data_IF_632665289208
#
_entry.id   IF_632665289208
#
_cell.length_a   1.000
_cell.length_b   1.000
_cell.length_c   1.000
_cell.angle_alpha   90.00
_cell.angle_beta   90.00
_cell.angle_gamma   90.00
#
_symmetry.space_group_name_H-M   'P 1'
#
loop_
_entity.id
_entity.type
_entity.pdbx_description
1 polymer ?
#
# COMPACT_ATOMS: atom_id res chain seq x y z
N UNK A 1 -33.37 -41.90 -56.59
CA UNK A 1 -32.36 -40.95 -56.95
C UNK A 1 -32.44 -39.94 -55.76
N UNK A 2 -31.54 -40.64 -55.11
CA UNK A 2 -31.41 -39.59 -54.09
C UNK A 2 -29.95 -38.95 -53.61
N UNK A 3 -29.97 -37.42 -54.11
CA UNK A 3 -28.93 -36.63 -53.90
C UNK A 3 -28.44 -35.98 -52.47
N UNK A 4 -27.14 -36.60 -52.48
CA UNK A 4 -26.69 -36.45 -51.46
C UNK A 4 -25.76 -35.04 -51.45
N UNK A 5 -26.77 -33.95 -50.09
CA UNK A 5 -26.52 -33.04 -50.17
C UNK A 5 -25.08 -32.59 -49.68
N UNK A 6 -24.15 -32.18 -49.69
CA UNK A 6 -22.44 -32.17 -48.98
C UNK A 6 -23.09 -30.91 -47.87
N UNK A 7 -22.80 -31.66 -46.15
CA UNK A 7 -22.89 -31.42 -45.10
C UNK A 7 -22.02 -30.31 -44.93
N UNK A 8 -20.77 -30.17 -46.02
CA UNK A 8 -19.37 -29.64 -46.11
C UNK A 8 -19.29 -27.95 -45.84
N UNK A 9 -20.48 -27.33 -46.36
CA UNK A 9 -20.79 -26.04 -46.68
C UNK A 9 -21.15 -24.30 -45.68
N UNK A 10 -21.54 -25.39 -44.90
CA UNK A 10 -22.75 -24.43 -43.92
C UNK A 10 -21.98 -23.76 -42.54
N UNK A 11 -21.07 -24.48 -41.62
CA UNK A 11 -20.37 -24.68 -40.34
C UNK A 11 -19.43 -24.12 -39.98
N UNK A 12 -18.23 -24.52 -41.09
CA UNK A 12 -17.02 -24.82 -40.44
C UNK A 12 -16.25 -23.58 -39.81
N UNK A 13 -16.17 -22.61 -40.38
CA UNK A 13 -16.12 -21.21 -40.44
C UNK A 13 -16.44 -20.48 -38.93
N UNK A 14 -17.94 -20.99 -38.99
CA UNK A 14 -18.74 -20.18 -38.01
C UNK A 14 -18.62 -20.97 -36.48
N UNK A 15 -18.99 -22.07 -36.69
CA UNK A 15 -18.13 -22.73 -35.44
C UNK A 15 -17.38 -22.71 -34.94
N UNK A 16 -15.89 -21.89 -35.11
CA UNK A 16 -14.36 -21.85 -35.03
C UNK A 16 -14.57 -20.85 -34.34
N UNK A 17 -15.45 -19.80 -34.91
CA UNK A 17 -16.42 -18.70 -34.64
C UNK A 17 -16.60 -18.47 -33.15
N UNK A 18 -17.73 -19.30 -32.84
CA UNK A 18 -18.49 -19.84 -31.82
C UNK A 18 -18.03 -19.76 -30.66
N UNK A 19 -16.65 -20.79 -30.99
CA UNK A 19 -15.77 -21.83 -29.73
C UNK A 19 -15.03 -20.61 -29.29
N UNK A 20 -13.87 -19.85 -30.50
CA UNK A 20 -13.56 -18.50 -30.03
C UNK A 20 -13.80 -17.64 -28.97
N UNK A 21 -15.25 -17.63 -29.20
CA UNK A 21 -15.73 -16.46 -28.62
C UNK A 21 -16.57 -16.92 -27.30
N UNK A 22 -16.89 -18.70 -27.08
CA UNK A 22 -16.76 -19.18 -26.03
C UNK A 22 -16.16 -19.50 -25.09
N UNK A 23 -14.83 -19.80 -25.54
CA UNK A 23 -13.68 -19.88 -24.92
C UNK A 23 -13.02 -18.53 -23.91
N UNK A 24 -13.27 -17.47 -24.17
CA UNK A 24 -13.23 -16.35 -24.48
C UNK A 24 -13.80 -15.74 -22.89
N UNK A 25 -15.32 -15.93 -23.39
CA UNK A 25 -16.35 -15.87 -21.94
C UNK A 25 -15.83 -16.89 -21.24
N UNK A 26 -15.67 -17.96 -21.24
CA UNK A 26 -15.15 -19.24 -20.20
C UNK A 26 -13.76 -18.78 -19.06
N UNK A 27 -12.93 -18.05 -19.80
CA UNK A 27 -11.88 -17.43 -19.53
C UNK A 27 -12.20 -16.32 -18.44
N UNK A 28 -12.90 -15.63 -19.19
CA UNK A 28 -13.17 -14.16 -18.06
C UNK A 28 -13.90 -14.54 -16.93
N UNK A 29 -15.01 -15.48 -17.23
CA UNK A 29 -15.44 -16.08 -15.41
C UNK A 29 -14.53 -17.23 -14.45
N UNK A 30 -13.45 -17.72 -15.42
CA UNK A 30 -12.55 -18.18 -14.16
C UNK A 30 -11.84 -17.06 -13.40
N UNK A 31 -11.54 -15.95 -14.21
CA UNK A 31 -10.99 -14.77 -13.89
C UNK A 31 -12.09 -14.17 -12.71
N UNK A 32 -13.17 -13.73 -13.16
CA UNK A 32 -13.76 -13.23 -12.36
C UNK A 32 -13.89 -14.30 -11.23
N UNK A 33 -13.94 -15.34 -10.85
CA UNK A 33 -14.47 -16.18 -10.08
C UNK A 33 -12.96 -15.91 -8.82
N UNK A 34 -11.81 -15.80 -9.36
CA UNK A 34 -10.02 -15.62 -8.47
C UNK A 34 -10.34 -14.29 -7.96
N UNK A 35 -11.03 -13.22 -8.88
CA UNK A 35 -10.48 -11.76 -8.57
C UNK A 35 -11.23 -11.49 -7.10
N UNK A 36 -12.32 -11.79 -6.91
CA UNK A 36 -12.92 -11.74 -5.81
C UNK A 36 -11.98 -11.38 -4.13
N UNK A 37 -11.14 -12.83 -4.38
CA UNK A 37 -9.67 -13.33 -3.88
C UNK A 37 -8.68 -12.17 -3.85
N UNK A 38 -8.46 -12.08 -5.00
CA UNK A 38 -7.11 -11.37 -5.50
C UNK A 38 -7.63 -10.07 -4.98
N UNK A 39 -8.62 -9.28 -5.19
CA UNK A 39 -9.53 -8.20 -4.41
C UNK A 39 -9.12 -7.73 -2.97
N UNK A 40 -9.57 -8.98 -2.27
CA UNK A 40 -9.44 -9.26 -0.92
C UNK A 40 -8.12 -9.11 -0.61
N UNK A 41 -7.36 -10.00 -1.18
CA UNK A 41 -5.59 -9.66 -0.67
C UNK A 41 -5.04 -8.34 -0.83
N UNK A 42 -5.14 -8.00 -2.07
CA UNK A 42 -4.61 -6.66 -2.54
C UNK A 42 -5.00 -5.55 -1.74
N UNK A 43 -6.17 -5.69 -1.00
CA UNK A 43 -6.50 -4.76 -0.02
C UNK A 43 -6.44 -4.99 0.78
N UNK A 44 -5.94 -6.51 2.07
CA UNK A 44 -5.73 -6.75 2.90
C UNK A 44 -4.04 -6.63 3.57
N UNK A 45 -3.66 -6.50 1.82
CA UNK A 45 -1.95 -6.37 2.35
C UNK A 45 -1.80 -4.79 1.66
N UNK A 46 -2.17 -4.26 0.80
CA UNK A 46 -1.75 -2.75 0.36
C UNK A 46 -1.90 -1.88 1.52
N UNK A 47 -3.18 -1.80 1.52
CA UNK A 47 -3.65 -1.16 2.87
C UNK A 47 -3.08 -0.75 3.47
N UNK A 48 -2.67 -1.56 4.57
CA UNK A 48 -1.76 -1.97 5.97
C UNK A 48 -0.34 -1.23 5.46
N UNK A 49 0.14 -2.10 4.45
CA UNK A 49 1.53 -1.69 3.78
C UNK A 49 1.06 -0.15 3.21
N UNK A 50 0.46 1.04 3.03
CA UNK A 50 0.77 2.19 2.88
C UNK A 50 0.07 2.94 3.87
N UNK A 51 -0.39 2.15 4.99
CA UNK A 51 -0.48 3.17 6.21
C UNK A 51 0.53 3.04 6.89
N UNK A 52 1.20 2.20 6.90
CA UNK A 52 3.05 2.07 7.56
C UNK A 52 3.97 2.71 6.82
N UNK A 53 3.98 2.61 5.62
CA UNK A 53 4.71 4.15 4.52
C UNK A 53 4.20 5.10 5.13
N UNK A 54 2.92 5.51 5.02
CA UNK A 54 2.82 6.95 5.48
C UNK A 54 3.14 7.05 6.65
N UNK A 55 2.91 6.56 8.06
CA UNK A 55 3.72 6.90 9.10
C UNK A 55 4.85 6.34 9.37
N UNK A 56 5.32 5.75 8.22
CA UNK A 56 7.38 5.83 8.37
C UNK A 56 7.99 6.92 7.60
N UNK A 57 7.20 7.84 7.11
CA UNK A 57 7.64 9.24 6.38
C UNK A 57 7.26 10.09 6.77
N UNK A 58 6.21 10.07 7.66
CA UNK A 58 6.00 11.48 8.42
C UNK A 58 6.61 11.45 9.51
N UNK A 59 7.05 10.33 10.53
CA UNK A 59 7.39 9.95 11.99
C UNK A 59 6.43 10.95 12.71
N UNK A 60 5.57 10.50 12.87
CA UNK A 60 4.39 11.29 13.09
C UNK A 60 4.27 10.77 15.50
N UNK A 61 5.58 10.17 15.88
CA UNK A 61 6.24 9.67 16.85
C UNK A 61 7.04 10.85 17.25
N UNK A 62 7.86 11.40 16.62
CA UNK A 62 9.03 11.99 16.46
C UNK A 62 8.26 13.40 16.39
N UNK A 63 7.75 13.80 15.86
CA UNK A 63 6.70 15.71 15.65
C UNK A 63 5.80 15.12 17.26
N UNK A 64 5.33 14.19 17.28
CA UNK A 64 4.43 14.49 18.31
C UNK A 64 5.24 14.09 19.74
N UNK A 65 6.20 13.67 19.69
CA UNK A 65 7.00 13.63 20.87
C UNK A 65 7.95 14.73 21.46
N UNK A 66 8.43 15.29 20.44
CA UNK A 66 9.59 16.23 20.43
C UNK A 66 9.66 17.15 19.64
N UNK A 67 8.58 17.97 19.38
CA UNK A 67 8.11 19.12 18.55
C UNK A 67 9.13 20.28 18.96
N UNK A 68 9.80 20.63 19.98
CA UNK A 68 10.36 22.13 19.91
C UNK A 68 12.12 21.64 19.25
N UNK A 69 12.14 20.37 19.72
CA UNK A 69 13.93 19.53 19.36
C UNK A 69 13.84 19.79 17.83
N UNK A 70 12.45 18.83 17.32
CA UNK A 70 12.55 18.95 15.71
C UNK A 70 12.80 20.42 15.10
N UNK A 71 12.17 21.80 15.96
CA UNK A 71 12.54 22.96 15.14
C UNK A 71 14.09 23.53 15.30
N UNK A 72 14.20 23.40 16.57
CA UNK A 72 15.65 23.81 16.92
C UNK A 72 16.91 22.79 16.05
N UNK A 73 16.59 21.40 15.95
CA UNK A 73 17.73 20.55 14.84
C UNK A 73 16.95 21.03 13.50
N UNK A 74 16.27 21.60 12.90
CA UNK A 74 15.67 21.99 11.53
C UNK A 74 16.80 22.79 11.32
N UNK A 75 17.57 23.88 12.37
CA UNK A 75 18.24 25.12 11.96
C UNK A 75 19.64 24.72 11.91
N UNK A 76 20.10 23.57 12.45
CA UNK A 76 21.45 22.78 12.08
C UNK A 76 21.67 21.92 11.22
N UNK A 77 23.07 22.85 10.74
CA UNK A 77 23.69 22.09 9.22
C UNK A 77 24.37 20.53 8.94
N UNK A 78 23.98 19.41 10.17
CA UNK A 78 24.63 18.50 10.17
C UNK A 78 26.13 18.07 10.78
N UNK A 79 27.05 19.39 11.19
CA UNK A 79 28.45 19.17 11.36
C UNK A 79 27.94 19.50 12.81
N UNK A 80 29.59 18.89 13.03
CA UNK A 80 29.89 19.19 14.44
C UNK A 80 28.87 18.87 15.44
N UNK A 81 28.54 19.83 16.54
CA UNK A 81 28.11 19.56 17.39
C UNK A 81 27.18 20.59 17.46
N UNK A 82 25.49 20.43 17.80
CA UNK A 82 24.68 21.57 17.65
C UNK A 82 25.26 22.15 18.71
N UNK A 83 23.83 23.49 18.68
CA UNK A 83 23.80 24.65 19.22
C UNK A 83 23.43 24.52 20.48
N UNK A 84 23.63 25.06 21.88
CA UNK A 84 23.05 25.03 23.18
C UNK A 84 21.30 25.06 23.35
N UNK A 85 20.82 26.30 21.74
CA UNK A 85 18.93 25.58 22.23
C UNK A 85 18.60 24.45 21.45
N UNK A 86 19.35 23.37 20.85
CA UNK A 86 18.89 22.40 20.46
C UNK A 86 19.14 21.33 21.64
N UNK A 87 19.87 21.29 22.53
CA UNK A 87 19.87 20.49 23.99
C UNK A 87 18.84 20.78 24.61
N UNK A 88 18.67 22.67 25.22
CA UNK A 88 17.51 22.97 25.89
C UNK A 88 16.10 22.62 25.62
N UNK A 89 15.95 22.69 24.07
CA UNK A 89 14.67 22.19 23.32
C UNK A 89 14.36 20.74 23.46
N UNK A 90 15.56 19.73 23.96
CA UNK A 90 15.66 18.34 23.94
C UNK A 90 14.90 18.03 25.24
N UNK A 91 15.58 18.97 26.05
CA UNK A 91 15.45 18.56 27.84
C UNK A 91 13.90 18.85 28.25
N UNK A 92 13.32 19.94 27.89
CA UNK A 92 11.84 20.58 27.71
C UNK A 92 11.04 19.83 27.06
N UNK A 93 11.38 19.24 25.66
CA UNK A 93 10.52 17.98 25.45
C UNK A 93 10.16 16.94 26.09
N UNK A 94 11.63 16.21 26.39
CA UNK A 94 11.57 15.22 27.50
C UNK A 94 11.06 15.16 28.73
N UNK A 95 10.93 16.30 29.13
CA UNK A 95 10.26 16.67 30.61
C UNK A 95 8.92 16.79 30.27
N UNK A 96 8.34 17.24 29.28
CA UNK A 96 6.93 17.48 28.76
C UNK A 96 6.44 15.71 28.11
N UNK A 97 7.05 15.33 27.65
CA UNK A 97 6.93 13.62 27.35
C UNK A 97 6.41 12.76 28.75
N UNK A 98 7.42 12.78 29.86
CA UNK A 98 8.06 12.62 30.97
C UNK A 98 6.42 12.74 31.66
N UNK A 99 5.79 14.12 31.48
CA UNK A 99 4.64 14.21 31.97
C UNK A 99 3.32 13.76 31.61
N UNK A 100 3.87 13.77 30.48
CA UNK A 100 2.25 13.04 29.71
C UNK A 100 2.22 11.77 29.23
N UNK A 101 3.35 10.72 30.37
CA UNK A 101 3.59 9.28 30.29
C UNK A 101 3.54 8.90 28.20
N UNK A 102 4.02 9.56 27.53
CA UNK A 102 3.94 9.16 26.25
C UNK A 102 5.58 8.87 26.12
N UNK A 103 6.61 8.96 27.34
CA UNK A 103 8.03 8.62 27.06
C UNK A 103 8.14 7.00 26.92
N UNK A 104 7.22 6.10 27.45
CA UNK A 104 6.92 4.73 27.10
C UNK A 104 7.08 4.02 26.23
N UNK A 105 6.28 4.96 24.61
CA UNK A 105 6.35 4.60 23.73
C UNK A 105 7.92 4.87 23.08
N UNK A 106 9.01 6.42 23.03
CA UNK A 106 10.03 6.55 22.61
C UNK A 106 10.83 5.92 23.04
N UNK A 107 10.71 5.03 24.24
CA UNK A 107 11.59 3.79 24.87
C UNK A 107 11.61 2.76 24.43
N UNK A 108 10.64 2.25 23.33
CA UNK A 108 10.77 1.31 23.04
C UNK A 108 10.86 1.03 21.50
N UNK A 109 12.14 1.81 20.95
CA UNK A 109 12.48 1.55 19.69
C UNK A 109 13.93 1.82 19.75
#
# INVERSE_FOLDING_TARGET
MAIAVPLNEVSSPTLKKRLAHAERINRWKAQALIAPLVIFLLLVFLVPIAALLYKSVGNPEVVGGLPRTVVAVASWDGKGLPAEPVYQSLSEDLAEARKNQVLGDLSKR
#
